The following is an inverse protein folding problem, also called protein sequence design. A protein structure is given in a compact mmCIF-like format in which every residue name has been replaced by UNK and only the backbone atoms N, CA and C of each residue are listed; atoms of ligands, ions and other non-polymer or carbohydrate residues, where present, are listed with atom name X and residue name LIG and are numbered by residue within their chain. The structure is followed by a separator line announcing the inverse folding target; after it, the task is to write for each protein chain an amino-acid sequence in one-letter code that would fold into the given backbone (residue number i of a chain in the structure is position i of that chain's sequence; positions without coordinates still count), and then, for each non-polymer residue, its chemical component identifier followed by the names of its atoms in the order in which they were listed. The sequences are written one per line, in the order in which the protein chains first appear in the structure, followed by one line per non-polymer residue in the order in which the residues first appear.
data_IF_983926724701
#
_entry.id   IF_983926724701
#
_cell.length_a   1.000
_cell.length_b   1.000
_cell.length_c   1.000
_cell.angle_alpha   90.00
_cell.angle_beta   90.00
_cell.angle_gamma   90.00
#
_symmetry.space_group_name_H-M   'P 1'
#
loop_
_entity.id
_entity.type
_entity.pdbx_description
1 polymer ?
#
# COMPACT_ATOMS: atom_id res chain seq x y z
N UNK A 1 16.73 8.69 -13.33
CA UNK A 1 15.32 8.79 -13.81
C UNK A 1 14.25 8.36 -13.35
N UNK A 2 14.19 7.17 -12.25
CA UNK A 2 13.11 7.20 -11.62
C UNK A 2 12.91 8.02 -10.19
N UNK A 3 13.40 9.16 -10.06
CA UNK A 3 13.33 9.89 -8.78
C UNK A 3 13.52 11.40 -9.25
N UNK A 4 13.03 11.63 -10.31
CA UNK A 4 12.08 13.10 -11.00
C UNK A 4 10.63 13.07 -11.04
N UNK A 5 10.14 11.48 -11.03
CA UNK A 5 8.43 11.40 -10.52
C UNK A 5 8.09 11.32 -10.05
N UNK A 6 9.09 10.96 -8.56
CA UNK A 6 8.41 11.21 -7.59
C UNK A 6 8.49 12.67 -7.00
N UNK A 7 8.83 13.34 -7.28
CA UNK A 7 8.69 15.02 -6.86
C UNK A 7 7.63 15.91 -7.43
N UNK A 8 7.21 15.12 -8.49
CA UNK A 8 6.15 15.88 -9.15
C UNK A 8 4.91 15.13 -9.22
N UNK A 9 3.64 15.34 -8.36
CA UNK A 9 2.49 15.09 -8.42
C UNK A 9 2.04 14.03 -8.75
N UNK A 10 1.38 13.00 -7.90
CA UNK A 10 0.95 11.61 -8.25
C UNK A 10 0.15 11.75 -9.15
N UNK A 11 -0.80 12.78 -9.38
CA UNK A 11 -1.59 12.88 -10.54
C UNK A 11 -1.29 12.98 -11.69
N UNK A 12 0.10 13.53 -11.93
CA UNK A 12 0.95 13.89 -13.07
C UNK A 12 1.53 12.60 -13.56
N UNK A 13 2.12 12.03 -12.12
CA UNK A 13 2.44 10.46 -12.89
C UNK A 13 1.82 9.64 -13.48
N UNK A 14 0.68 9.42 -12.98
CA UNK A 14 -0.55 8.58 -13.35
C UNK A 14 -0.81 8.86 -14.96
N UNK A 15 -0.62 10.36 -15.03
CA UNK A 15 -1.32 10.08 -16.25
C UNK A 15 -0.14 10.04 -17.51
N UNK A 16 0.97 10.16 -17.12
CA UNK A 16 2.27 10.13 -18.08
C UNK A 16 2.16 8.65 -17.75
N UNK A 17 1.77 7.67 -17.46
CA UNK A 17 2.56 5.90 -16.95
C UNK A 17 0.88 6.25 -17.89
N UNK A 18 -0.17 6.53 -17.27
CA UNK A 18 -1.42 5.93 -18.62
C UNK A 18 -0.91 6.41 -20.28
N UNK A 19 -0.49 7.61 -20.27
CA UNK A 19 0.09 7.89 -21.37
C UNK A 19 0.82 6.90 -22.45
N UNK A 20 1.78 6.36 -21.68
CA UNK A 20 2.80 4.68 -21.64
C UNK A 20 2.00 4.04 -21.94
N UNK A 21 1.20 3.55 -21.09
CA UNK A 21 0.75 2.43 -21.20
C UNK A 21 -0.34 2.41 -22.77
N UNK A 22 -0.48 3.24 -22.80
CA UNK A 22 -1.20 3.26 -25.10
C UNK A 22 -0.30 3.03 -25.48
N UNK A 23 1.12 3.12 -25.56
CA UNK A 23 2.46 3.23 -26.58
C UNK A 23 2.84 2.30 -26.11
N UNK A 24 2.51 1.36 -25.05
CA UNK A 24 3.73 0.00 -24.77
C UNK A 24 2.86 -0.54 -23.55
N UNK A 25 2.81 -1.27 -23.62
CA UNK A 25 1.45 -1.84 -22.51
C UNK A 25 2.53 -2.52 -21.29
N UNK A 26 3.53 -3.17 -21.61
CA UNK A 26 4.93 -3.53 -20.68
C UNK A 26 5.48 -2.75 -19.57
N UNK A 27 5.61 -1.31 -20.24
CA UNK A 27 6.37 -0.36 -19.25
C UNK A 27 5.61 0.14 -18.45
N UNK A 28 4.03 0.48 -19.31
CA UNK A 28 3.26 1.27 -18.13
C UNK A 28 3.23 0.64 -17.20
N UNK A 29 2.96 -0.52 -16.83
CA UNK A 29 2.14 -1.57 -15.89
C UNK A 29 3.96 -1.44 -14.62
N UNK A 30 4.95 -1.77 -15.88
CA UNK A 30 5.98 -1.77 -14.41
C UNK A 30 6.25 -0.19 -13.61
N UNK A 31 5.97 0.32 -14.43
CA UNK A 31 6.16 1.45 -13.56
C UNK A 31 5.08 2.04 -12.58
N UNK A 32 3.86 1.70 -12.60
CA UNK A 32 2.24 1.81 -12.23
C UNK A 32 2.93 1.01 -10.71
N UNK A 33 3.63 0.18 -10.73
CA UNK A 33 3.74 -0.88 -9.57
C UNK A 33 4.73 0.00 -8.92
N UNK A 34 6.10 1.11 -9.65
CA UNK A 34 6.81 1.51 -8.65
C UNK A 34 6.49 2.97 -8.22
N UNK A 35 5.05 3.60 -9.08
CA UNK A 35 4.64 4.81 -8.40
C UNK A 35 3.98 4.60 -7.37
N UNK A 36 3.41 3.41 -6.69
CA UNK A 36 2.83 3.58 -5.33
C UNK A 36 3.40 2.34 -4.45
N UNK A 37 4.34 2.84 -3.55
CA UNK A 37 5.39 1.73 -2.61
C UNK A 37 4.23 1.58 -1.21
N UNK A 38 5.59 1.32 -0.53
CA UNK A 38 4.68 0.90 0.99
C UNK A 38 4.92 2.22 1.93
N UNK A 39 5.68 2.83 1.72
CA UNK A 39 5.92 4.50 1.96
C UNK A 39 4.78 5.13 1.93
N UNK A 40 4.23 5.12 0.78
CA UNK A 40 2.86 5.83 0.49
C UNK A 40 1.39 5.74 1.28
N UNK A 41 1.39 4.10 1.65
CA UNK A 41 0.81 3.32 2.66
C UNK A 41 0.86 4.09 3.90
N UNK A 42 2.00 4.37 4.39
CA UNK A 42 2.92 5.07 6.08
C UNK A 42 2.26 6.31 5.94
N UNK A 43 2.25 7.13 4.72
CA UNK A 43 1.98 8.61 4.61
C UNK A 43 0.05 8.71 4.35
N UNK A 44 -0.37 7.64 4.29
CA UNK A 44 -2.17 7.88 4.18
C UNK A 44 -2.90 7.91 5.43
N UNK A 45 -3.92 8.50 4.80
CA UNK A 45 -5.13 8.96 5.98
C UNK A 45 -5.15 7.27 6.39
N UNK A 46 -5.37 7.50 7.74
CA UNK A 46 -6.14 6.25 8.45
C UNK A 46 -7.00 5.74 8.04
N UNK A 47 -8.44 6.10 7.40
CA UNK A 47 -9.59 5.86 7.84
C UNK A 47 -10.10 4.71 6.62
N UNK A 48 -9.36 5.26 5.22
CA UNK A 48 -9.54 3.91 4.04
C UNK A 48 -9.03 2.72 4.50
N UNK A 49 -7.82 2.40 5.47
CA UNK A 49 -6.87 1.55 5.58
C UNK A 49 -7.81 0.98 6.68
N UNK A 50 -8.48 1.40 7.73
CA UNK A 50 -9.35 0.80 8.61
C UNK A 50 -10.19 -0.04 8.05
N UNK A 51 -10.97 0.61 7.11
CA UNK A 51 -12.20 -0.10 6.38
C UNK A 51 -11.71 -0.71 5.46
N UNK A 52 -10.50 -1.26 4.85
CA UNK A 52 -10.07 -2.28 4.22
C UNK A 52 -9.32 -3.25 5.17
N UNK A 53 -8.89 -2.83 5.98
CA UNK A 53 -8.69 -3.86 7.38
C UNK A 53 -9.70 -4.82 8.15
N UNK A 54 -10.47 -4.07 8.09
CA UNK A 54 -11.87 -4.65 8.12
C UNK A 54 -12.25 -5.98 7.57
N UNK A 55 -12.31 -5.77 6.56
CA UNK A 55 -12.57 -6.85 5.63
C UNK A 55 -11.31 -8.05 4.89
N UNK A 56 -10.05 -7.67 6.08
CA UNK A 56 -8.92 -9.10 5.83
C UNK A 56 -9.01 -9.63 7.08
N UNK A 57 -8.61 -11.01 7.18
CA UNK A 57 -8.10 -11.79 8.44
C UNK A 57 -7.69 -11.42 8.77
N UNK A 58 -7.31 -11.70 10.58
CA UNK A 58 -6.07 -11.63 11.29
C UNK A 58 -4.43 -12.33 10.79
N UNK A 59 -5.03 -13.55 9.96
CA UNK A 59 -3.49 -14.54 9.12
C UNK A 59 -3.39 -14.09 8.23
N UNK A 60 -3.98 -12.80 7.53
CA UNK A 60 -4.36 -12.27 5.65
C UNK A 60 -3.05 -10.95 6.42
N UNK A 61 -3.63 -10.14 7.61
CA UNK A 61 -3.02 -8.73 8.01
C UNK A 61 -1.02 -9.35 8.29
N UNK A 62 -1.21 -10.56 9.43
CA UNK A 62 -0.51 -10.97 9.75
C UNK A 62 0.77 -11.40 8.75
N UNK A 63 0.28 -12.05 7.42
CA UNK A 63 1.59 -12.79 6.19
C UNK A 63 1.63 -10.92 5.61
N UNK A 64 0.98 -9.82 5.90
CA UNK A 64 1.19 -8.98 4.66
C UNK A 64 2.32 -8.15 5.64
N UNK A 65 2.18 -8.07 6.73
CA UNK A 65 3.37 -7.49 7.87
C UNK A 65 4.77 -8.20 8.03
N UNK A 66 4.49 -9.55 7.66
CA UNK A 66 5.78 -10.64 7.24
C UNK A 66 6.97 -9.91 6.66
N UNK A 67 8.27 -9.59 7.33
CA UNK A 67 9.29 -9.14 6.40
C UNK A 67 9.29 -7.80 6.15
N UNK A 68 8.30 -6.41 6.12
CA UNK A 68 8.06 -5.53 6.08
C UNK A 68 8.85 -4.61 7.36
N UNK A 69 9.22 -3.66 6.96
CA UNK A 69 9.81 -2.61 7.82
C UNK A 69 8.96 -1.92 9.17
N UNK A 70 9.18 -1.75 10.05
CA UNK A 70 8.70 -1.24 11.50
C UNK A 70 7.89 -0.15 11.18
N UNK A 71 7.67 0.78 10.23
CA UNK A 71 6.88 2.31 10.14
C UNK A 71 6.02 1.57 9.19
N UNK A 72 5.73 0.91 8.36
CA UNK A 72 4.60 -0.14 7.80
C UNK A 72 3.56 -0.94 9.00
N UNK A 73 4.58 -1.80 9.57
CA UNK A 73 3.87 -2.53 10.58
C UNK A 73 3.11 -1.77 11.22
N UNK A 74 3.96 -0.79 11.84
CA UNK A 74 3.23 -0.02 13.22
C UNK A 74 2.00 1.18 12.25
N UNK A 75 2.20 1.46 11.35
CA UNK A 75 1.13 2.05 10.63
C UNK A 75 0.02 1.22 10.34
N UNK A 76 0.27 0.30 10.06
CA UNK A 76 -1.18 -0.97 9.53
C UNK A 76 -2.05 -1.47 11.31
N UNK A 77 -0.74 -1.52 12.15
CA UNK A 77 -1.44 -1.90 13.25
C UNK A 77 -2.12 -0.61 13.89
N UNK A 78 -1.54 0.59 14.04
CA UNK A 78 -2.22 1.75 14.13
C UNK A 78 -3.58 1.68 13.76
N UNK A 79 -4.14 0.81 12.62
CA UNK A 79 -5.12 1.16 11.81
C UNK A 79 -6.93 0.20 12.29
N UNK A 80 -5.69 -0.68 13.41
CA UNK A 80 -6.64 -1.67 14.13
C UNK A 80 -7.04 -1.42 15.48
N UNK A 81 -8.02 -2.00 16.13
CA UNK A 81 -8.18 -1.97 17.45
C UNK A 81 -7.00 -2.34 18.27
N UNK A 82 -6.64 -2.06 19.19
CA UNK A 82 -5.12 -2.75 20.50
C UNK A 82 -5.56 -4.68 20.21
N UNK A 83 -6.96 -4.82 20.69
CA UNK A 83 -7.31 -6.35 21.01
C UNK A 83 -6.79 -6.97 19.78
N UNK A 84 -7.41 -6.22 18.63
CA UNK A 84 -6.99 -7.22 17.25
C UNK A 84 -5.85 -6.87 16.83
N UNK A 85 -5.43 -5.93 17.57
CA UNK A 85 -3.34 -6.10 16.80
C UNK A 85 -3.35 -6.77 17.43
N UNK A 86 -3.38 -7.48 18.81
CA UNK A 86 -2.75 -8.42 19.83
C UNK A 86 -2.70 -9.75 18.83
N UNK A 87 -3.74 -9.81 18.44
CA UNK A 87 -4.53 -11.20 18.19
C UNK A 87 -3.76 -11.10 16.07
N UNK A 88 -3.58 -9.87 15.58
CA UNK A 88 -2.45 -10.49 14.66
C UNK A 88 -1.18 -10.87 14.89
N UNK A 89 -0.94 -9.83 15.80
CA UNK A 89 0.58 -10.73 16.41
C UNK A 89 0.87 -12.18 16.60
N UNK A 90 -0.69 -12.01 17.45
CA UNK A 90 -0.06 -13.72 17.83
C UNK A 90 -0.12 -15.11 16.64
N UNK A 91 -0.98 -14.04 15.57
CA UNK A 91 -1.36 -15.39 14.29
C UNK A 91 0.24 -15.55 13.54
N UNK A 92 0.68 -14.08 13.58
CA UNK A 92 2.21 -13.85 13.21
C UNK A 92 3.43 -14.34 13.90
N UNK A 93 3.09 -14.73 15.05
CA UNK A 93 4.23 -15.67 15.99
C UNK A 93 3.46 -17.67 15.42
N UNK A 94 2.25 -17.94 15.36
CA UNK A 94 1.36 -18.77 15.08
C UNK A 94 2.47 -19.41 13.56
N UNK A 95 2.52 -18.49 12.70
CA UNK A 95 2.73 -18.46 11.50
C UNK A 95 4.08 -19.05 11.16
N UNK A 96 4.91 -18.48 12.17
CA UNK A 96 6.59 -18.42 11.93
C UNK A 96 7.25 -18.24 10.77
N UNK A 97 8.07 -18.89 10.53
CA UNK A 97 8.94 -18.51 9.00
C UNK A 97 8.15 -18.90 7.77
N UNK A 98 7.24 -17.96 6.85
CA UNK A 98 6.35 -18.67 6.12
C UNK A 98 7.66 -18.37 4.60
N UNK A 99 7.37 -18.32 3.28
CA UNK A 99 8.10 -18.42 2.31
C UNK A 99 8.08 -16.54 1.86
N UNK A 100 9.03 -16.04 1.38
CA UNK A 100 9.16 -15.08 1.01
C UNK A 100 7.87 -14.62 -0.01
N UNK A 101 7.47 -15.56 -0.86
CA UNK A 101 6.81 -15.31 -1.88
C UNK A 101 5.33 -14.37 -1.22
N UNK A 102 5.26 -16.08 -0.13
CA UNK A 102 3.58 -15.61 -0.07
C UNK A 102 3.82 -13.83 0.31
N UNK A 103 4.66 -13.41 1.22
CA UNK A 103 4.51 -12.15 1.81
C UNK A 103 4.36 -11.23 0.52
N UNK A 104 5.53 -11.36 -0.28
CA UNK A 104 5.26 -10.23 -1.54
C UNK A 104 3.97 -10.19 -2.70
N UNK A 105 3.31 -11.58 -2.51
CA UNK A 105 1.94 -11.84 -3.03
C UNK A 105 0.66 -11.15 -2.14
N UNK A 106 1.07 -11.26 -0.86
CA UNK A 106 0.06 -10.39 -0.17
C UNK A 106 -0.04 -8.84 0.07
N UNK A 107 1.61 -8.48 -0.18
CA UNK A 107 1.97 -6.74 -0.29
C UNK A 107 1.20 -6.33 -1.58
N UNK A 108 1.54 -7.51 -2.76
CA UNK A 108 1.32 -6.97 -4.11
C UNK A 108 -0.28 -6.77 -4.15
N UNK A 109 -0.74 -7.63 -3.84
CA UNK A 109 -2.85 -7.74 -3.77
C UNK A 109 -3.24 -6.55 -2.78
N UNK A 110 -2.13 -5.93 -1.37
CA UNK A 110 -3.00 -4.91 -1.01
C UNK A 110 -2.66 -3.33 -1.79
N UNK A 111 -0.81 -3.91 -2.22
CA UNK A 111 -1.07 -2.57 -3.17
C UNK A 111 -2.35 -2.24 -4.35
N UNK A 112 -2.23 -3.31 -4.63
CA UNK A 112 -3.21 -3.50 -5.77
C UNK A 112 -4.30 -2.37 -5.55
N UNK A 113 -4.97 -3.09 -4.44
CA UNK A 113 -6.36 -2.27 -3.34
C UNK A 113 -6.07 -0.88 -3.27
N UNK A 114 -4.87 -0.47 -2.74
CA UNK A 114 -4.27 0.40 -2.54
C UNK A 114 -4.37 1.53 -3.77
N UNK A 115 -3.87 1.18 -5.00
CA UNK A 115 -3.52 1.96 -6.32
C UNK A 115 -5.03 2.19 -6.29
N UNK A 116 -5.90 1.01 -6.34
CA UNK A 116 -7.30 1.25 -7.18
C UNK A 116 -7.94 2.12 -6.22
N UNK A 117 -7.69 2.61 -4.84
CA UNK A 117 -8.34 3.20 -4.28
C UNK A 117 -8.02 4.74 -4.16
N UNK A 118 -6.62 5.02 -4.48
CA UNK A 118 -5.84 6.27 -4.91
C UNK A 118 -6.68 7.07 -6.04
N UNK A 119 -6.76 6.00 -7.06
CA UNK A 119 -7.26 6.56 -9.07
C UNK A 119 -9.08 6.79 -8.40
N UNK A 120 -9.45 6.41 -7.52
CA UNK A 120 -10.90 6.20 -7.40
C UNK A 120 -11.24 7.78 -6.12
N UNK A 121 -9.47 8.23 -5.78
CA UNK A 121 -10.14 9.41 -4.98
C UNK A 121 -10.58 9.18 -3.26
N UNK A 122 -10.28 7.86 -3.20
CA UNK A 122 -11.06 7.26 -1.30
C UNK A 122 -9.49 7.81 -0.28
N UNK A 123 -8.77 7.23 -0.77
CA UNK A 123 -7.04 7.45 -0.63
C UNK A 123 -6.71 8.83 -0.72
N UNK A 124 -6.44 9.86 0.51
CA UNK A 124 -5.53 10.63 0.23
C UNK A 124 -4.09 10.88 1.27
N UNK A 125 -3.37 11.00 0.80
CA UNK A 125 -1.68 11.10 1.07
C UNK A 125 -1.56 12.42 1.74
N UNK A 126 -0.95 12.32 2.95
CA UNK A 126 -1.08 13.81 3.70
C UNK A 126 0.28 14.54 2.90
N UNK A 127 0.91 14.19 2.50
CA UNK A 127 2.05 15.03 0.95
C UNK A 127 1.68 15.79 -0.08
N UNK A 128 0.22 15.25 -0.57
CA UNK A 128 -0.14 15.80 -1.34
C UNK A 128 -0.31 17.09 -0.85
N UNK A 129 0.06 18.47 -1.26
CA UNK A 129 0.11 19.96 -1.80
C UNK A 129 -1.27 19.90 -2.10
N UNK A 130 -1.95 18.95 -2.88
CA UNK A 130 -3.19 19.56 -4.23
C UNK A 130 -4.55 19.28 -2.91
N UNK A 131 -4.40 19.30 -1.62
CA UNK A 131 -6.02 19.28 -1.15
C UNK A 131 -6.43 20.75 -0.10
N UNK A 132 -6.28 21.70 -0.70
CA UNK A 132 -7.05 22.87 -0.05
C UNK A 132 -6.69 23.97 -0.96
N UNK A 133 -8.21 23.94 -1.93
CA UNK A 133 -8.65 24.93 -2.64
C UNK A 133 -10.23 24.65 -2.28
#
# INVERSE_FOLDING_TARGET
MAEILKQGDYSFGDRIVGELEQENPGIGSALKEKLYTLEDVVLAFDQPLQEKLKTMSNKEIAVLLKGRGKDFRDKILSCVSAGRGNLIREEDEILGAIPKRDCDDAARKFLDWFRQARNEGTIIISNDEDVFI
#
